data_IF_611972997920
#
_entry.id   IF_611972997920
#
_cell.length_a   1.000
_cell.length_b   1.000
_cell.length_c   1.000
_cell.angle_alpha   90.00
_cell.angle_beta   90.00
_cell.angle_gamma   90.00
#
_symmetry.space_group_name_H-M   'P 1'
#
loop_
_entity.id
_entity.type
_entity.pdbx_description
1 polymer ?
#
# COMPACT_ATOMS: atom_id res chain seq x y z
N UNK A 1 11.47 37.79 -54.83
CA UNK A 1 12.07 36.77 -54.35
C UNK A 1 12.32 36.93 -52.69
N UNK A 2 13.27 38.54 -52.16
CA UNK A 2 13.39 38.80 -51.41
C UNK A 2 12.39 39.43 -50.41
N UNK A 3 11.69 40.59 -51.79
CA UNK A 3 10.23 40.70 -51.00
C UNK A 3 8.91 39.29 -50.16
N UNK A 4 9.09 38.74 -50.10
CA UNK A 4 8.39 37.05 -50.06
C UNK A 4 8.79 36.80 -48.83
N UNK A 5 9.86 36.63 -48.50
CA UNK A 5 10.91 36.34 -47.76
C UNK A 5 10.89 37.55 -46.40
N UNK A 6 11.13 38.87 -46.43
CA UNK A 6 10.53 40.03 -46.12
C UNK A 6 9.36 39.76 -45.10
N UNK A 7 8.27 39.66 -45.80
CA UNK A 7 6.99 39.33 -45.14
C UNK A 7 6.96 37.79 -44.73
N UNK A 8 7.36 36.61 -45.28
CA UNK A 8 7.26 35.69 -44.13
C UNK A 8 8.16 35.74 -42.63
N UNK A 9 9.51 36.88 -43.10
CA UNK A 9 10.17 37.08 -41.59
C UNK A 9 9.45 37.90 -40.42
N UNK A 10 8.66 38.78 -41.49
CA UNK A 10 7.17 39.66 -40.42
C UNK A 10 6.24 39.18 -40.02
N UNK A 11 6.38 38.19 -41.10
CA UNK A 11 4.95 36.81 -40.15
C UNK A 11 5.56 36.43 -38.66
N UNK A 12 6.94 35.67 -39.05
CA UNK A 12 7.29 34.94 -37.46
C UNK A 12 7.94 36.15 -36.53
N UNK A 13 8.24 37.55 -36.98
CA UNK A 13 8.13 38.15 -35.76
C UNK A 13 7.04 38.50 -35.46
N UNK A 14 5.91 38.78 -35.65
CA UNK A 14 4.36 38.53 -35.23
C UNK A 14 4.10 37.54 -34.57
N UNK A 15 3.91 36.45 -35.06
CA UNK A 15 3.88 35.66 -34.80
C UNK A 15 4.57 35.18 -33.23
N UNK A 16 5.50 34.82 -33.27
CA UNK A 16 6.46 35.06 -31.69
C UNK A 16 6.06 36.28 -31.05
N UNK A 17 5.82 37.93 -31.42
CA UNK A 17 5.34 38.74 -30.28
C UNK A 17 3.84 38.24 -29.71
N UNK A 18 2.79 38.10 -30.91
CA UNK A 18 1.56 37.37 -30.32
C UNK A 18 1.77 36.58 -28.95
N UNK A 19 2.52 35.25 -29.65
CA UNK A 19 3.00 34.31 -28.26
C UNK A 19 3.25 34.80 -27.24
N UNK A 20 4.47 35.64 -27.52
CA UNK A 20 4.98 36.44 -25.71
C UNK A 20 3.69 36.99 -25.49
N UNK A 21 3.22 37.88 -25.95
CA UNK A 21 1.63 38.38 -25.18
C UNK A 21 0.88 37.91 -24.53
N UNK A 22 0.37 36.81 -25.69
CA UNK A 22 -0.41 35.96 -24.73
C UNK A 22 0.11 35.09 -23.39
N UNK A 23 1.69 34.76 -23.46
CA UNK A 23 2.25 34.38 -22.35
C UNK A 23 2.69 35.27 -20.80
N UNK A 24 2.45 36.93 -21.59
CA UNK A 24 2.36 37.80 -20.42
C UNK A 24 1.43 38.26 -19.77
N UNK A 25 0.17 37.84 -20.79
CA UNK A 25 -1.63 37.88 -19.94
C UNK A 25 -2.04 36.89 -19.10
N UNK A 26 -1.02 35.65 -19.64
CA UNK A 26 -1.69 34.22 -18.63
C UNK A 26 -1.41 34.33 -17.28
N UNK A 27 0.30 34.90 -17.27
CA UNK A 27 1.15 35.63 -16.31
C UNK A 27 0.35 36.43 -15.57
N UNK A 28 0.13 37.36 -15.93
CA UNK A 28 -0.36 38.21 -14.78
C UNK A 28 -2.12 37.45 -14.44
N UNK A 29 -2.80 37.08 -15.31
CA UNK A 29 -3.99 36.91 -15.17
C UNK A 29 -3.71 35.43 -13.72
N UNK A 30 -2.43 34.56 -13.80
CA UNK A 30 -2.17 33.70 -12.77
C UNK A 30 -2.11 34.08 -11.44
N UNK A 31 -1.25 35.95 -11.60
CA UNK A 31 -0.66 35.76 -10.03
C UNK A 31 -1.63 36.79 -9.89
N UNK A 32 -2.84 37.58 -10.12
CA UNK A 32 -3.62 38.45 -9.81
C UNK A 32 -4.86 37.96 -9.50
N UNK A 33 -5.17 36.37 -9.72
CA UNK A 33 -6.62 35.95 -9.38
C UNK A 33 -6.03 34.54 -8.65
N UNK A 34 -5.12 34.87 -8.19
CA UNK A 34 -4.68 33.86 -7.21
C UNK A 34 -3.67 34.90 -6.06
N UNK A 35 -3.88 35.25 -5.32
CA UNK A 35 -3.59 36.27 -3.93
C UNK A 35 -3.55 35.00 -2.80
N UNK A 36 -2.46 34.16 -3.00
CA UNK A 36 -1.76 33.27 -2.32
C UNK A 36 -3.14 32.46 -1.94
N UNK A 37 -3.03 31.29 -2.75
CA UNK A 37 -4.11 30.03 -2.75
C UNK A 37 -3.42 29.28 -1.41
N UNK A 38 -3.85 30.04 0.19
CA UNK A 38 -3.71 29.66 1.27
C UNK A 38 -4.59 28.43 1.76
N UNK A 39 -4.17 27.09 0.78
CA UNK A 39 -4.98 26.23 1.23
C UNK A 39 -4.36 24.99 0.32
N UNK A 40 -4.46 25.25 -1.49
CA UNK A 40 -4.27 24.22 -2.67
C UNK A 40 -2.69 23.73 -2.53
N UNK A 41 -2.67 22.48 -2.30
CA UNK A 41 -1.20 22.50 -2.55
C UNK A 41 -0.84 22.24 -4.11
N UNK A 42 -0.14 22.73 -4.59
CA UNK A 42 0.71 22.94 -5.80
C UNK A 42 0.96 21.50 -6.54
N UNK A 43 0.33 21.11 -7.73
CA UNK A 43 0.08 19.71 -7.79
C UNK A 43 1.52 19.09 -7.86
N UNK A 44 3.06 19.46 -8.73
CA UNK A 44 4.37 19.67 -8.40
C UNK A 44 4.30 18.82 -7.20
N UNK A 45 4.01 19.73 -6.26
CA UNK A 45 4.38 19.03 -4.76
C UNK A 45 3.32 17.65 -4.28
N UNK A 46 1.65 17.82 -4.50
CA UNK A 46 1.29 16.85 -4.72
C UNK A 46 1.65 15.42 -5.36
N UNK A 47 2.40 15.39 -6.74
CA UNK A 47 2.75 14.16 -6.95
C UNK A 47 3.99 13.47 -6.77
N UNK A 48 4.74 14.31 -5.87
CA UNK A 48 5.76 14.12 -5.01
C UNK A 48 5.33 13.11 -3.78
N UNK A 49 4.42 14.05 -3.14
CA UNK A 49 3.95 13.50 -1.93
C UNK A 49 3.09 12.35 -2.44
N UNK A 50 2.61 11.76 -3.60
CA UNK A 50 1.91 10.80 -3.78
C UNK A 50 2.65 9.65 -3.96
N UNK A 51 4.36 10.02 -5.26
CA UNK A 51 5.48 9.07 -4.90
C UNK A 51 5.46 8.64 -3.73
N UNK A 52 6.13 8.78 -2.88
CA UNK A 52 6.65 9.34 -1.51
C UNK A 52 5.48 7.47 -0.31
N UNK A 53 3.81 8.32 -0.93
CA UNK A 53 3.14 6.92 -0.27
C UNK A 53 3.17 5.71 -0.70
N UNK A 54 2.93 6.07 -1.93
CA UNK A 54 2.97 4.92 -3.20
C UNK A 54 4.30 3.88 -2.42
N UNK A 55 5.56 4.57 -2.72
CA UNK A 55 6.79 3.57 -2.49
C UNK A 55 6.76 3.23 -0.86
N UNK A 56 6.06 3.79 0.37
CA UNK A 56 6.02 3.63 1.64
C UNK A 56 5.22 2.19 1.75
N UNK A 57 4.20 2.12 1.32
CA UNK A 57 3.11 1.41 0.67
C UNK A 57 3.83 0.10 0.72
N UNK A 58 4.62 -0.01 -1.01
CA UNK A 58 4.76 -1.18 -1.67
C UNK A 58 6.21 -1.56 -0.66
N UNK A 59 6.75 -0.62 -0.16
CA UNK A 59 7.92 -1.24 0.97
C UNK A 59 6.94 -2.31 2.05
N UNK A 60 6.11 -1.23 2.64
CA UNK A 60 5.31 -2.24 3.97
C UNK A 60 4.67 -3.42 3.96
N UNK A 61 4.38 -3.40 1.89
CA UNK A 61 3.76 -4.42 1.91
C UNK A 61 4.42 -5.87 1.27
N UNK A 62 5.60 -5.24 1.04
CA UNK A 62 7.04 -6.49 0.40
C UNK A 62 7.41 -6.85 1.88
N UNK A 63 7.71 -6.07 3.36
CA UNK A 63 7.44 -6.66 4.73
C UNK A 63 6.55 -7.20 5.25
N UNK A 64 5.15 -6.99 5.00
CA UNK A 64 4.65 -7.83 5.28
C UNK A 64 4.27 -9.38 4.92
N UNK A 65 4.20 -9.27 3.42
CA UNK A 65 3.91 -10.79 2.98
C UNK A 65 5.00 -11.84 3.52
N UNK A 66 5.96 -11.81 3.56
CA UNK A 66 6.83 -12.99 4.69
C UNK A 66 6.42 -13.13 5.84
N UNK A 67 6.24 -12.14 6.63
CA UNK A 67 5.92 -11.94 8.41
C UNK A 67 4.59 -13.37 8.34
N UNK A 68 3.22 -12.76 7.48
CA UNK A 68 2.08 -13.10 7.44
C UNK A 68 2.37 -14.85 6.83
N UNK A 69 2.93 -15.04 5.76
CA UNK A 69 3.64 -16.53 5.72
C UNK A 69 3.86 -17.11 6.35
N UNK A 70 5.38 -16.32 7.43
CA UNK A 70 5.88 -17.37 8.79
C UNK A 70 4.94 -17.43 9.79
N UNK A 71 4.14 -16.52 10.10
CA UNK A 71 2.87 -16.23 11.34
C UNK A 71 2.01 -18.09 10.82
N UNK A 72 1.70 -17.65 9.92
CA UNK A 72 0.73 -19.00 9.32
C UNK A 72 1.30 -20.64 9.72
N UNK A 73 3.06 -20.64 9.09
CA UNK A 73 3.63 -21.56 9.08
C UNK A 73 3.70 -21.92 10.55
N UNK A 74 4.62 -21.19 11.52
CA UNK A 74 4.54 -21.37 12.52
C UNK A 74 3.26 -21.59 13.74
N UNK A 75 2.48 -21.34 13.56
CA UNK A 75 0.85 -21.39 14.13
C UNK A 75 0.92 -23.01 13.58
N UNK A 76 1.01 -23.62 12.21
CA UNK A 76 0.59 -24.96 11.99
C UNK A 76 1.72 -25.86 12.72
N UNK A 77 3.12 -25.23 12.41
CA UNK A 77 4.01 -25.77 13.46
C UNK A 77 3.97 -26.33 14.70
N UNK A 78 2.92 -25.46 15.31
CA UNK A 78 2.97 -25.59 16.81
C UNK A 78 1.60 -26.24 16.82
N UNK A 79 0.37 -26.20 16.46
CA UNK A 79 -0.57 -26.91 15.96
C UNK A 79 -0.20 -28.84 16.17
N UNK A 80 0.97 -28.87 14.99
CA UNK A 80 1.28 -29.81 14.77
C UNK A 80 2.10 -30.86 15.57
N UNK A 81 2.74 -29.97 16.30
CA UNK A 81 3.43 -30.74 17.58
C UNK A 81 2.26 -30.89 18.59
N UNK A 82 1.71 -30.03 18.98
CA UNK A 82 0.84 -30.15 20.30
C UNK A 82 -0.15 -30.85 20.41
N UNK A 83 -0.84 -31.51 19.13
CA UNK A 83 -1.20 -33.00 18.50
C UNK A 83 -0.45 -33.84 18.64
N UNK A 84 0.39 -34.26 18.41
CA UNK A 84 1.37 -35.17 18.53
C UNK A 84 2.03 -35.44 19.39
N UNK A 85 2.45 -34.27 20.34
CA UNK A 85 2.67 -34.71 21.93
C UNK A 85 1.23 -35.02 22.57
N UNK A 86 0.22 -34.60 22.30
CA UNK A 86 -0.93 -35.08 22.94
C UNK A 86 -1.37 -36.26 22.44
N UNK A 87 -1.06 -36.65 21.48
CA UNK A 87 -1.61 -38.23 21.00
C UNK A 87 -0.72 -38.88 21.58
N UNK A 88 0.88 -38.70 22.01
CA UNK A 88 1.70 -39.71 22.87
C UNK A 88 1.30 -39.51 24.25
N UNK A 89 0.82 -38.75 24.76
CA UNK A 89 0.15 -38.15 26.04
C UNK A 89 -0.75 -40.00 26.33
N UNK A 90 -1.63 -39.42 25.43
CA UNK A 90 -2.85 -39.89 25.48
C UNK A 90 -2.77 -41.66 25.39
N UNK A 91 -1.83 -42.16 24.65
CA UNK A 91 -1.27 -43.00 24.42
C UNK A 91 -0.58 -43.83 25.81
N UNK A 92 0.12 -43.35 26.61
CA UNK A 92 1.03 -43.23 27.62
C UNK A 92 -0.04 -43.14 28.87
N UNK A 93 -1.10 -42.96 28.79
CA UNK A 93 -1.83 -42.75 29.82
C UNK A 93 -3.21 -44.10 29.59
N UNK A 94 -3.17 -44.43 28.37
CA UNK A 94 -3.84 -45.95 28.43
C UNK A 94 -3.05 -47.36 28.60
N UNK A 95 -1.31 -47.18 28.53
CA UNK A 95 -0.85 -48.22 29.30
C UNK A 95 -0.96 -48.17 30.52
N UNK A 96 -1.16 -46.99 31.59
CA UNK A 96 -0.75 -46.80 32.80
C UNK A 96 -1.65 -46.77 33.89
N UNK A 97 -3.05 -47.13 33.35
CA UNK A 97 -4.57 -47.00 34.16
C UNK A 97 -4.86 -45.95 34.74
N UNK A 98 -3.87 -44.24 33.99
CA UNK A 98 -4.60 -43.14 34.73
C UNK A 98 -5.71 -42.70 34.35
N UNK A 99 -6.56 -41.70 34.57
CA UNK A 99 -7.58 -41.09 33.80
C UNK A 99 -7.02 -40.24 33.18
N UNK A 100 -8.14 -40.27 32.03
CA UNK A 100 -8.01 -39.55 30.80
C UNK A 100 -8.15 -37.44 31.10
N UNK A 101 -7.25 -36.97 31.63
CA UNK A 101 -7.36 -35.60 31.57
C UNK A 101 -8.07 -35.00 30.58
N UNK A 102 -8.79 -34.06 30.45
CA UNK A 102 -9.75 -33.76 29.42
C UNK A 102 -9.11 -32.83 29.07
N UNK A 103 -8.11 -32.38 28.45
CA UNK A 103 -7.30 -31.45 27.29
C UNK A 103 -8.25 -31.41 26.18
N UNK A 104 -9.40 -31.61 26.24
CA UNK A 104 -10.91 -31.49 24.85
C UNK A 104 -11.37 -30.06 24.77
N UNK A 105 -11.17 -29.63 26.14
CA UNK A 105 -11.44 -28.18 26.55
C UNK A 105 -10.68 -27.00 26.08
N UNK A 106 -8.93 -27.92 26.55
CA UNK A 106 -7.68 -26.90 25.86
C UNK A 106 -7.74 -26.57 24.90
N UNK A 107 -8.06 -27.74 23.37
CA UNK A 107 -8.39 -27.78 22.10
C UNK A 107 -9.30 -26.99 21.71
N UNK A 108 -10.11 -26.38 22.37
CA UNK A 108 -11.61 -25.62 21.64
C UNK A 108 -11.02 -24.43 21.79
N UNK A 109 -9.95 -24.18 22.64
CA UNK A 109 -9.38 -22.28 23.01
C UNK A 109 -8.17 -22.26 21.85
N UNK A 110 -8.04 -23.43 21.49
CA UNK A 110 -6.74 -23.49 20.10
C UNK A 110 -7.90 -22.63 18.91
N UNK A 111 -8.80 -23.63 18.64
CA UNK A 111 -9.82 -23.49 17.20
C UNK A 111 -10.70 -22.02 17.51
N UNK A 112 -10.64 -21.51 18.52
CA UNK A 112 -10.68 -19.98 18.75
C UNK A 112 -9.82 -19.08 17.75
N UNK A 113 -8.48 -19.41 17.27
CA UNK A 113 -7.55 -18.64 16.76
C UNK A 113 -7.46 -18.97 15.65
N UNK A 114 -8.55 -20.28 15.15
CA UNK A 114 -8.72 -20.44 13.67
C UNK A 114 -9.47 -19.40 13.04
N UNK A 115 -10.82 -18.96 13.55
CA UNK A 115 -11.77 -18.06 13.35
C UNK A 115 -10.69 -17.08 13.24
N UNK A 116 -10.11 -16.29 14.04
CA UNK A 116 -9.63 -15.34 13.73
C UNK A 116 -8.69 -14.91 12.67
N UNK A 117 -7.98 -16.58 12.66
CA UNK A 117 -7.27 -16.60 10.68
C UNK A 117 -8.08 -16.49 9.77
N UNK A 118 -9.54 -16.98 10.25
CA UNK A 118 -10.03 -16.89 8.61
C UNK A 118 -11.19 -15.76 8.48
N UNK A 119 -11.07 -14.90 9.22
CA UNK A 119 -11.88 -13.71 9.47
C UNK A 119 -10.34 -12.52 8.85
N UNK A 120 -9.24 -12.44 8.65
CA UNK A 120 -8.36 -11.74 8.18
C UNK A 120 -7.95 -12.14 6.68
N UNK A 121 -8.46 -13.34 6.37
CA UNK A 121 -8.30 -13.99 4.63
C UNK A 121 -9.40 -12.79 3.62
N UNK A 122 -10.63 -12.60 4.22
CA UNK A 122 -11.86 -11.66 3.73
C UNK A 122 -11.62 -10.38 3.90
N UNK A 123 -10.32 -9.78 4.22
CA UNK A 123 -10.33 -7.55 4.09
C UNK A 123 -9.06 -7.49 3.22
N UNK A 124 -9.00 -7.87 1.99
CA UNK A 124 -7.93 -7.30 1.03
C UNK A 124 -8.40 -7.92 -0.20
#
# INVERSE_FOLDING_TARGET
>A
MEAEVDKLELMFQKADSDLDYIQYRLEYEIKTNHPDSAGEKNPVTLLKELSAIKSRYQTLQARFKPVAIEQKETKSRICATFNKTMTMIQELQKQTDLELVDLTSLMKRCAVLDYVAMAEEKTY
#
